data_IF_459344687899
#
_entry.id   IF_459344687899
#
_cell.length_a   1.000
_cell.length_b   1.000
_cell.length_c   1.000
_cell.angle_alpha   90.00
_cell.angle_beta   90.00
_cell.angle_gamma   90.00
#
_symmetry.space_group_name_H-M   'P 1'
#
loop_
_entity.id
_entity.type
_entity.pdbx_description
1 polymer ?
#
# COMPACT_ATOMS: atom_id res chain seq x y z
N UNK A 1 21.74 2.68 -33.05
CA UNK A 1 20.75 2.90 -33.90
C UNK A 1 19.64 3.84 -33.30
N UNK A 2 19.39 4.93 -34.20
CA UNK A 2 18.77 6.42 -33.87
C UNK A 2 17.23 5.94 -34.09
N UNK A 3 16.78 6.42 -33.05
CA UNK A 3 14.76 5.95 -33.08
C UNK A 3 14.57 7.61 -34.15
N UNK A 4 14.02 6.84 -35.03
CA UNK A 4 13.54 8.28 -36.26
C UNK A 4 12.31 8.96 -35.89
N UNK A 5 11.76 8.52 -34.53
CA UNK A 5 10.64 9.00 -34.24
C UNK A 5 10.31 10.27 -33.39
N UNK A 6 10.37 11.54 -33.15
CA UNK A 6 10.85 12.33 -32.08
C UNK A 6 9.91 12.13 -30.58
N UNK A 7 8.61 11.57 -30.49
CA UNK A 7 8.30 10.87 -29.73
C UNK A 7 8.61 9.86 -28.82
N UNK A 8 9.20 8.94 -29.48
CA UNK A 8 10.33 8.19 -28.85
C UNK A 8 11.27 8.73 -27.92
N UNK A 9 12.07 9.70 -28.46
CA UNK A 9 12.52 10.54 -28.08
C UNK A 9 12.39 11.66 -26.53
N UNK A 10 11.40 11.82 -27.08
CA UNK A 10 10.48 12.14 -25.84
C UNK A 10 10.06 11.63 -24.92
N UNK A 11 9.54 10.54 -25.30
CA UNK A 11 9.17 9.19 -24.10
C UNK A 11 10.62 9.20 -23.14
N UNK A 12 11.66 9.00 -23.84
CA UNK A 12 13.00 8.01 -23.13
C UNK A 12 13.53 9.30 -22.83
N UNK A 13 12.97 10.37 -22.45
CA UNK A 13 13.71 11.71 -21.87
C UNK A 13 12.81 12.10 -20.71
N UNK A 14 11.47 11.15 -20.37
CA UNK A 14 10.52 10.96 -19.45
C UNK A 14 11.34 9.77 -18.67
N UNK A 15 11.28 8.93 -18.99
CA UNK A 15 11.29 7.43 -18.58
C UNK A 15 12.51 7.26 -18.27
N UNK A 16 13.45 7.81 -18.93
CA UNK A 16 15.16 7.30 -18.42
C UNK A 16 15.40 7.72 -16.87
N UNK A 17 14.64 9.04 -17.02
CA UNK A 17 15.45 9.63 -14.95
C UNK A 17 14.76 9.02 -14.46
N UNK A 18 13.62 8.74 -14.43
CA UNK A 18 13.09 7.75 -13.57
C UNK A 18 13.53 6.30 -13.39
N UNK A 19 14.63 6.17 -13.82
CA UNK A 19 15.04 4.97 -13.67
C UNK A 19 14.68 3.68 -14.55
N UNK A 20 13.87 3.86 -15.92
CA UNK A 20 13.16 3.16 -16.40
C UNK A 20 13.89 2.56 -17.66
N UNK A 21 14.01 1.30 -17.72
CA UNK A 21 15.02 1.06 -19.00
C UNK A 21 13.90 1.01 -20.44
N UNK A 22 12.53 0.39 -19.84
CA UNK A 22 11.49 0.10 -21.12
C UNK A 22 10.53 0.74 -20.89
N UNK A 23 9.67 1.40 -21.67
CA UNK A 23 8.51 2.37 -21.71
C UNK A 23 7.32 1.41 -20.79
N UNK A 24 6.90 -0.26 -21.69
CA UNK A 24 5.57 -0.72 -20.67
C UNK A 24 5.76 -0.69 -19.49
N UNK A 25 7.23 -1.24 -18.97
CA UNK A 25 7.31 -0.51 -16.87
C UNK A 25 6.53 0.72 -16.57
N UNK A 26 7.25 1.65 -16.84
CA UNK A 26 6.65 3.09 -16.61
C UNK A 26 5.59 3.38 -17.23
N UNK A 27 4.52 2.70 -17.61
CA UNK A 27 3.11 3.09 -18.09
C UNK A 27 2.49 2.43 -16.99
N UNK A 28 2.92 0.87 -16.80
CA UNK A 28 2.32 0.20 -15.30
C UNK A 28 2.82 0.95 -14.81
N UNK A 29 3.70 1.41 -14.27
CA UNK A 29 3.75 2.09 -13.25
C UNK A 29 2.87 3.49 -13.08
N UNK A 30 2.71 4.18 -13.97
CA UNK A 30 1.87 5.10 -14.19
C UNK A 30 0.34 5.19 -14.00
N UNK A 31 0.26 4.06 -14.62
CA UNK A 31 -1.13 3.47 -14.23
C UNK A 31 -1.42 2.97 -12.71
N UNK A 32 -0.59 2.17 -12.24
CA UNK A 32 -0.87 1.86 -10.93
C UNK A 32 -0.02 2.25 -9.71
N UNK A 33 0.39 3.56 -9.57
CA UNK A 33 1.05 4.12 -8.74
C UNK A 33 0.44 6.21 -9.19
N UNK A 34 0.33 6.12 -9.86
CA UNK A 34 -0.79 7.41 -10.09
C UNK A 34 -2.24 7.30 -9.95
N UNK A 35 -2.48 6.20 -9.85
CA UNK A 35 -4.08 5.81 -9.37
C UNK A 35 -3.88 5.91 -7.91
N UNK A 36 -3.00 5.64 -7.46
CA UNK A 36 -2.78 4.95 -6.05
C UNK A 36 -2.71 6.65 -5.10
N UNK A 37 -2.24 7.54 -6.03
CA UNK A 37 -1.02 8.84 -5.61
C UNK A 37 -2.52 10.00 -5.80
N UNK A 38 -2.88 9.69 -7.72
CA UNK A 38 -4.34 10.15 -7.37
C UNK A 38 -5.65 9.96 -5.85
N UNK A 39 -6.15 8.66 -5.51
CA UNK A 39 -6.75 7.99 -4.70
C UNK A 39 -6.34 8.59 -2.84
N UNK A 40 -4.80 8.47 -2.89
CA UNK A 40 -4.69 9.19 -1.64
C UNK A 40 -4.77 11.30 -1.67
N UNK A 41 -4.84 11.86 -2.36
CA UNK A 41 -5.16 12.68 -2.42
C UNK A 41 -6.17 13.47 -3.17
N UNK A 42 -7.12 12.66 -3.21
CA UNK A 42 -8.68 12.86 -2.84
C UNK A 42 -9.16 12.42 -2.19
N UNK A 43 -8.48 11.64 -0.94
CA UNK A 43 -8.98 11.15 0.22
C UNK A 43 -7.70 11.77 1.38
N UNK A 44 -7.20 12.49 1.66
CA UNK A 44 -6.62 13.86 1.98
C UNK A 44 -6.86 14.04 2.83
N UNK A 45 -8.25 15.07 2.07
CA UNK A 45 -9.37 15.73 2.97
C UNK A 45 -9.92 14.94 4.10
N UNK A 46 -10.10 13.93 3.98
CA UNK A 46 -11.38 12.98 5.25
C UNK A 46 -10.15 12.75 6.51
N UNK A 47 -9.10 13.67 6.35
CA UNK A 47 -8.15 13.60 7.42
C UNK A 47 -8.70 14.18 8.36
N UNK A 48 -9.21 15.73 7.66
CA UNK A 48 -10.65 16.31 8.85
C UNK A 48 -11.70 15.61 9.09
N UNK A 49 -11.10 14.87 10.01
CA UNK A 49 -12.24 14.15 10.43
C UNK A 49 -13.63 14.34 10.94
N UNK A 50 -13.82 15.16 11.70
CA UNK A 50 -15.28 16.40 11.92
C UNK A 50 -15.22 17.32 10.98
N UNK A 51 -14.35 17.61 10.42
CA UNK A 51 -15.00 18.73 9.36
C UNK A 51 -15.33 18.13 7.90
N UNK A 52 -14.66 17.40 7.70
CA UNK A 52 -14.98 16.87 6.21
C UNK A 52 -15.57 15.35 6.23
N UNK A 53 -15.31 14.43 7.12
CA UNK A 53 -15.38 13.03 6.81
C UNK A 53 -16.40 12.95 7.84
N UNK A 54 -17.05 13.29 9.01
CA UNK A 54 -18.30 13.30 9.89
C UNK A 54 -18.64 15.03 10.13
N UNK A 55 -19.08 16.24 9.19
CA UNK A 55 -19.34 17.56 9.54
C UNK A 55 -20.94 16.72 10.01
N UNK A 56 -21.47 17.54 11.00
CA UNK A 56 -23.05 17.47 11.25
C UNK A 56 -23.62 18.93 10.46
N UNK A 57 -23.09 19.80 10.22
CA UNK A 57 -23.46 21.32 9.47
C UNK A 57 -22.64 21.16 7.73
N UNK A 58 -22.63 19.83 7.36
CA UNK A 58 -21.92 19.78 5.59
C UNK A 58 -23.21 19.62 5.17
N UNK A 59 -23.68 20.72 3.92
CA UNK A 59 -24.57 20.30 3.47
C UNK A 59 -24.31 19.85 2.09
N UNK A 60 -23.45 19.28 1.64
CA UNK A 60 -22.98 18.54 0.56
C UNK A 60 -22.35 17.00 0.72
N UNK A 61 -22.62 15.96 -0.42
CA UNK A 61 -22.48 14.91 0.06
C UNK A 61 -20.74 14.57 -0.25
N UNK A 62 -20.02 15.05 0.23
CA UNK A 62 -18.80 15.04 0.34
C UNK A 62 -18.05 14.06 1.32
N UNK A 63 -18.76 13.84 2.65
CA UNK A 63 -18.45 12.98 3.65
C UNK A 63 -19.04 11.84 3.54
N UNK A 64 -18.77 10.91 4.38
CA UNK A 64 -19.48 10.13 4.84
C UNK A 64 -21.56 10.15 4.54
N UNK A 65 -22.13 8.74 4.21
CA UNK A 65 -23.39 9.43 4.63
C UNK A 65 -23.68 9.35 5.96
N UNK A 66 -24.88 9.82 6.03
CA UNK A 66 -25.21 10.64 7.62
C UNK A 66 -25.65 9.63 8.35
N UNK A 67 -25.85 8.64 7.76
CA UNK A 67 -26.17 7.03 8.26
C UNK A 67 -25.11 6.41 8.86
N UNK A 68 -24.05 6.47 8.20
CA UNK A 68 -22.80 5.72 8.90
C UNK A 68 -22.20 6.61 9.71
N UNK A 69 -22.02 7.81 9.47
CA UNK A 69 -21.24 8.95 10.76
C UNK A 69 -22.17 8.31 12.02
N UNK A 70 -23.67 8.44 12.29
CA UNK A 70 -23.53 7.95 13.52
C UNK A 70 -22.89 6.84 14.30
N UNK A 71 -22.47 5.91 13.64
CA UNK A 71 -21.93 4.64 13.99
C UNK A 71 -19.90 5.01 14.24
N UNK A 72 -19.32 6.18 13.24
CA UNK A 72 -18.60 6.78 12.87
C UNK A 72 -17.95 7.56 14.62
N UNK A 73 -19.22 7.90 15.27
CA UNK A 73 -19.23 9.08 16.48
C UNK A 73 -19.12 7.80 17.58
N UNK A 74 -19.42 6.86 17.20
CA UNK A 74 -19.70 5.99 18.89
C UNK A 74 -17.70 4.99 19.14
N UNK A 75 -17.53 5.01 20.20
CA UNK A 75 -16.78 4.12 20.82
C UNK A 75 -17.28 2.35 20.71
N UNK A 76 -16.00 1.94 20.25
CA UNK A 76 -15.07 2.01 19.56
C UNK A 76 -15.08 2.40 18.29
N UNK A 77 -15.99 2.50 17.18
CA UNK A 77 -15.67 2.66 15.77
C UNK A 77 -14.47 3.87 15.49
N UNK A 78 -15.21 4.95 16.13
CA UNK A 78 -14.45 6.26 15.94
C UNK A 78 -12.80 5.91 16.08
N UNK A 79 -12.23 5.25 17.10
CA UNK A 79 -10.90 5.29 16.78
C UNK A 79 -10.47 4.08 15.83
N UNK A 80 -11.41 3.48 15.71
CA UNK A 80 -10.86 2.18 14.83
C UNK A 80 -10.81 3.38 13.13
N UNK A 81 -11.93 3.98 13.11
CA UNK A 81 -11.81 4.45 11.71
C UNK A 81 -10.83 5.75 11.51
N UNK A 82 -10.60 6.59 13.03
CA UNK A 82 -9.79 7.67 12.63
C UNK A 82 -8.10 6.98 13.01
N UNK A 83 -7.99 5.57 13.22
CA UNK A 83 -6.72 4.80 13.31
C UNK A 83 -6.32 4.37 11.52
N UNK A 84 -7.46 3.88 11.57
CA UNK A 84 -7.00 3.69 10.06
C UNK A 84 -6.84 4.58 9.05
N UNK A 85 -7.54 6.01 8.93
CA UNK A 85 -7.40 7.18 7.89
C UNK A 85 -5.91 7.61 8.54
N UNK A 86 -5.57 8.01 9.32
CA UNK A 86 -4.89 8.53 9.65
C UNK A 86 -2.83 7.45 9.26
N UNK A 87 -3.51 6.63 9.19
CA UNK A 87 -2.07 5.38 8.84
C UNK A 87 -2.19 5.22 7.48
N UNK A 88 -3.46 4.73 7.13
CA UNK A 88 -3.44 4.26 6.16
C UNK A 88 -2.92 5.41 4.21
N UNK A 89 -3.72 6.56 5.09
CA UNK A 89 -2.93 7.91 3.76
C UNK A 89 -1.59 8.09 4.30
N UNK A 90 -0.97 8.47 5.12
CA UNK A 90 0.60 8.13 5.08
C UNK A 90 1.26 7.42 4.19
N UNK A 91 0.64 5.94 4.54
CA UNK A 91 1.35 4.72 4.27
C UNK A 91 1.15 4.24 2.58
N UNK A 92 -0.34 5.29 1.61
CA UNK A 92 -0.01 4.78 0.38
C UNK A 92 0.53 6.07 0.29
N UNK A 93 0.64 7.41 0.37
CA UNK A 93 1.78 8.08 -0.30
C UNK A 93 3.30 7.69 0.09
N UNK A 94 3.62 7.08 1.16
CA UNK A 94 5.04 6.34 1.09
C UNK A 94 5.05 5.62 0.38
N UNK A 95 4.28 4.60 -0.16
CA UNK A 95 4.29 3.62 -0.72
C UNK A 95 4.81 4.23 -1.81
N UNK A 96 4.09 5.48 -2.99
CA UNK A 96 4.59 5.97 -4.28
C UNK A 96 5.72 6.25 -4.35
N UNK A 97 6.08 6.47 -3.44
CA UNK A 97 7.96 6.85 -3.42
C UNK A 97 8.57 5.26 -3.00
N UNK A 98 8.50 4.39 -2.36
CA UNK A 98 9.21 3.08 -2.48
C UNK A 98 8.58 2.54 -3.86
N UNK A 99 7.98 3.04 -4.59
CA UNK A 99 8.07 2.10 -6.02
C UNK A 99 8.77 2.93 -7.32
N UNK A 100 9.22 3.80 -6.52
CA UNK A 100 10.13 5.05 -8.06
C UNK A 100 11.58 4.10 -8.10
N UNK A 101 11.50 3.79 -8.99
CA UNK A 101 12.82 2.54 -9.72
C UNK A 101 14.06 3.72 -9.09
N UNK A 102 14.22 4.86 -9.16
CA UNK A 102 15.45 6.30 -8.97
C UNK A 102 15.76 5.81 -7.79
N UNK A 103 14.38 5.71 -6.72
CA UNK A 103 14.39 6.01 -5.41
C UNK A 103 15.36 4.56 -4.63
N UNK A 104 14.96 3.40 -5.46
CA UNK A 104 15.11 1.92 -5.40
C UNK A 104 16.80 1.59 -5.49
N UNK A 105 17.15 2.17 -6.99
CA UNK A 105 18.84 2.30 -7.55
C UNK A 105 19.63 3.36 -6.72
N UNK A 106 19.41 4.87 -6.42
CA UNK A 106 20.02 5.59 -6.00
C UNK A 106 20.19 5.70 -4.55
N UNK A 107 19.24 5.15 -3.74
CA UNK A 107 19.04 6.03 -2.72
C UNK A 107 18.53 4.34 -1.16
N UNK A 108 18.99 3.60 -1.39
CA UNK A 108 18.70 1.61 -0.92
C UNK A 108 18.06 2.25 0.49
N UNK A 109 19.26 3.06 1.24
CA UNK A 109 18.83 3.30 2.81
C UNK A 109 17.92 3.43 2.91
N UNK A 110 17.27 4.63 2.30
CA UNK A 110 15.82 5.42 2.16
C UNK A 110 15.04 4.61 2.11
N UNK A 111 14.96 3.61 0.82
CA UNK A 111 13.89 2.47 0.50
C UNK A 111 14.20 1.50 1.50
N UNK A 112 15.04 0.93 2.40
CA UNK A 112 14.60 -0.11 2.63
C UNK A 112 14.12 0.47 4.46
N UNK A 113 14.69 1.78 5.13
CA UNK A 113 13.41 2.13 5.83
C UNK A 113 12.11 2.66 5.58
N UNK A 114 12.06 2.65 4.61
CA UNK A 114 10.70 3.81 4.02
C UNK A 114 9.32 2.24 4.01
N UNK A 115 9.97 1.03 3.52
CA UNK A 115 9.92 -0.01 3.60
C UNK A 115 9.22 -0.63 4.54
N UNK A 116 9.97 -0.51 6.18
CA UNK A 116 9.91 -1.01 7.45
C UNK A 116 8.45 -0.27 8.03
N UNK A 117 8.89 1.76 7.76
CA UNK A 117 7.77 2.08 8.16
C UNK A 117 6.30 2.26 7.66
N UNK A 118 6.27 1.48 5.97
CA UNK A 118 4.75 1.44 5.27
C UNK A 118 4.68 0.12 5.98
N UNK A 119 5.25 -1.37 6.52
CA UNK A 119 4.80 -2.30 7.06
C UNK A 119 3.68 -2.09 8.07
N UNK A 120 4.69 -0.83 9.04
CA UNK A 120 4.10 -1.45 10.13
C UNK A 120 3.37 -0.21 10.19
N UNK A 121 2.94 0.54 9.78
CA UNK A 121 1.56 1.77 9.43
C UNK A 121 0.58 1.17 9.22
N UNK A 122 1.02 0.18 7.91
CA UNK A 122 0.11 -0.38 7.47
C UNK A 122 -0.73 -1.71 8.52
N UNK A 123 -0.03 -2.27 9.11
CA UNK A 123 -0.46 -3.06 9.97
C UNK A 123 -1.43 -2.33 11.36
N UNK A 124 -0.75 -1.37 11.42
CA UNK A 124 -2.01 -0.86 12.57
C UNK A 124 -3.41 -0.06 11.81
N UNK A 125 -3.37 0.52 10.68
CA UNK A 125 -4.36 0.31 9.90
C UNK A 125 -5.30 -0.86 9.46
N UNK A 126 -4.46 -2.26 9.48
CA UNK A 126 -5.47 -3.48 9.36
C UNK A 126 -6.44 -3.55 10.80
N UNK A 127 -5.34 -3.46 11.49
CA UNK A 127 -6.13 -3.68 13.09
C UNK A 127 -7.38 -2.37 13.34
N UNK A 128 -7.57 -1.39 13.02
CA UNK A 128 -8.24 -0.26 12.40
C UNK A 128 -9.28 -0.16 11.70
N UNK A 129 -9.33 -0.75 10.53
CA UNK A 129 -10.16 -1.82 9.06
C UNK A 129 -10.86 -2.97 10.41
N UNK A 130 -9.98 -3.91 10.78
CA UNK A 130 -10.92 -4.85 11.64
C UNK A 130 -12.02 -4.71 12.62
N UNK A 131 -11.44 -2.89 13.25
CA UNK A 131 -12.30 -2.59 14.08
C UNK A 131 -13.94 -2.17 13.80
N UNK A 132 -13.75 -1.85 12.44
CA UNK A 132 -14.46 -1.12 11.59
C UNK A 132 -15.92 -1.81 10.81
N UNK A 133 -14.70 -2.49 10.27
CA UNK A 133 -15.60 -3.79 9.55
C UNK A 133 -16.91 -4.28 9.69
N UNK A 134 -17.09 -4.31 10.71
CA UNK A 134 -19.53 -5.22 11.58
C UNK A 134 -20.16 -3.85 11.16
N UNK A 135 -19.99 -2.84 10.87
CA UNK A 135 -20.74 -1.79 10.64
C UNK A 135 -20.57 -1.00 9.57
N UNK A 136 -19.32 -0.91 9.00
CA UNK A 136 -19.19 -0.62 7.40
C UNK A 136 -20.27 -0.77 6.08
N UNK A 137 -20.77 0.05 5.63
CA UNK A 137 -22.37 0.37 4.62
C UNK A 137 -23.14 -1.00 5.19
N UNK A 138 -23.86 -0.18 6.09
CA UNK A 138 -25.03 -1.14 6.99
C UNK A 138 -24.43 -2.75 7.58
N UNK A 139 -23.24 -2.98 7.51
CA UNK A 139 -22.37 -4.39 8.29
C UNK A 139 -22.89 -5.69 6.91
N UNK A 140 -23.23 -5.38 5.57
CA UNK A 140 -23.20 -6.32 4.20
C UNK A 140 -22.06 -6.97 4.35
N UNK A 141 -22.74 -8.25 3.81
CA UNK A 141 -21.66 -9.24 3.83
C UNK A 141 -20.71 -9.24 2.49
N UNK A 142 -21.09 -9.03 1.82
CA UNK A 142 -20.06 -8.85 0.68
C UNK A 142 -18.66 -7.79 1.31
N UNK A 143 -18.82 -6.27 1.87
CA UNK A 143 -18.32 -5.51 2.62
C UNK A 143 -17.28 -6.17 3.74
N UNK A 144 -18.16 -6.94 4.65
CA UNK A 144 -17.18 -8.17 5.12
C UNK A 144 -16.42 -8.89 4.65
N UNK A 145 -17.04 -9.64 3.60
CA UNK A 145 -15.78 -10.43 3.49
C UNK A 145 -14.93 -10.06 2.72
N UNK A 146 -14.98 -9.13 1.85
CA UNK A 146 -14.21 -8.31 0.71
C UNK A 146 -12.70 -7.72 1.75
N UNK A 147 -13.80 -6.83 2.85
CA UNK A 147 -12.50 -6.29 3.77
C UNK A 147 -11.68 -7.50 4.50
N UNK A 148 -12.51 -8.54 4.87
CA UNK A 148 -11.87 -9.62 5.19
C UNK A 148 -10.66 -10.01 4.52
N UNK A 149 -11.05 -10.50 3.43
CA UNK A 149 -10.12 -10.70 2.58
C UNK A 149 -8.63 -9.62 2.36
N UNK A 150 -9.28 -8.78 1.88
CA UNK A 150 -8.22 -7.50 1.58
C UNK A 150 -6.90 -7.62 3.10
N UNK A 151 -7.44 -7.58 4.45
CA UNK A 151 -6.83 -7.60 5.56
C UNK A 151 -5.83 -8.88 5.05
N UNK A 152 -6.54 -9.95 5.14
CA UNK A 152 -5.54 -11.17 4.96
C UNK A 152 -4.19 -11.24 3.89
N UNK A 153 -5.33 -10.59 2.72
CA UNK A 153 -4.18 -10.61 1.52
C UNK A 153 -2.47 -9.63 1.85
N UNK A 154 -3.16 -8.35 2.11
CA UNK A 154 -1.99 -7.42 2.47
C UNK A 154 -1.49 -7.89 3.76
N UNK A 155 -1.91 -8.77 5.07
CA UNK A 155 -1.18 -8.89 5.91
C UNK A 155 0.11 -10.03 5.56
N UNK A 156 -0.29 -11.18 4.84
CA UNK A 156 0.68 -12.07 3.99
C UNK A 156 1.53 -11.71 2.84
N UNK A 157 1.52 -10.56 2.73
CA UNK A 157 2.18 -9.77 1.87
C UNK A 157 3.19 -9.32 2.27
N UNK A 158 2.58 -8.11 3.36
CA UNK A 158 3.74 -8.00 4.49
C UNK A 158 4.81 -8.54 5.24
N UNK A 159 3.97 -10.29 5.58
CA UNK A 159 4.91 -11.41 6.02
C UNK A 159 6.07 -11.55 5.24
N UNK A 160 5.73 -11.84 3.89
CA UNK A 160 6.27 -11.97 2.65
C UNK A 160 7.47 -10.97 2.53
N UNK A 161 6.97 -9.71 2.60
CA UNK A 161 7.82 -8.52 2.44
C UNK A 161 9.48 -8.49 3.23
N UNK A 162 8.91 -8.92 5.06
CA UNK A 162 9.99 -8.62 6.02
C UNK A 162 10.00 -10.21 5.90
N UNK A 163 9.74 -11.40 5.22
CA UNK A 163 10.96 -12.80 5.14
C UNK A 163 11.89 -11.92 4.15
N UNK A 164 11.86 -11.86 3.29
CA UNK A 164 12.59 -11.25 2.04
C UNK A 164 13.43 -10.62 2.41
N UNK A 165 13.08 -9.14 2.97
CA UNK A 165 14.40 -8.41 3.89
C UNK A 165 14.94 -9.30 4.64
N UNK A 166 14.75 -10.45 5.69
CA UNK A 166 15.39 -10.83 6.65
C UNK A 166 16.21 -11.42 5.76
N UNK A 167 16.25 -12.17 4.87
CA UNK A 167 16.97 -13.66 3.98
C UNK A 167 17.81 -12.46 3.11
N UNK A 168 17.37 -11.83 2.41
CA UNK A 168 18.43 -10.66 1.98
C UNK A 168 19.52 -10.33 2.67
N UNK A 169 19.72 -10.10 4.21
CA UNK A 169 20.76 -9.77 5.34
C UNK A 169 21.33 -11.06 5.71
N UNK A 170 20.67 -12.32 5.64
CA UNK A 170 21.16 -13.29 6.14
C UNK A 170 21.85 -13.74 4.82
N UNK A 171 21.64 -13.23 3.82
CA UNK A 171 22.66 -14.25 2.63
C UNK A 171 23.87 -13.34 2.68
N UNK A 172 23.97 -12.32 2.93
CA UNK A 172 25.00 -11.32 3.26
C UNK A 172 25.99 -11.54 4.67
N UNK A 173 25.47 -11.91 5.32
CA UNK A 173 26.06 -12.66 6.52
C UNK A 173 26.26 -14.35 6.91
N UNK A 174 25.84 -15.10 5.42
CA UNK A 174 27.11 -16.61 5.59
C UNK A 174 25.56 -17.22 5.74
N UNK A 175 24.54 -16.96 6.35
CA UNK A 175 23.83 -17.89 7.02
C UNK A 175 23.08 -19.08 6.05
N UNK A 176 23.43 -19.81 5.50
CA UNK A 176 23.30 -20.87 4.88
C UNK A 176 22.22 -21.31 5.00
N UNK A 177 21.44 -21.94 6.03
CA UNK A 177 20.86 -22.76 6.90
C UNK A 177 19.20 -21.74 6.44
N UNK A 178 18.54 -20.90 6.25
CA UNK A 178 17.28 -20.51 5.67
C UNK A 178 17.38 -20.58 4.23
N UNK A 179 18.46 -20.90 3.09
CA UNK A 179 18.20 -21.26 2.01
C UNK A 179 17.93 -23.19 1.48
N UNK A 180 18.33 -23.58 2.81
CA UNK A 180 18.10 -25.27 2.86
C UNK A 180 16.71 -24.93 3.01
N UNK A 181 16.09 -24.68 4.29
CA UNK A 181 14.67 -24.90 4.33
C UNK A 181 13.62 -24.27 3.11
N UNK A 182 13.68 -23.53 2.34
CA UNK A 182 13.08 -23.06 1.16
C UNK A 182 13.29 -23.30 0.01
N UNK A 183 15.06 -24.03 -0.19
CA UNK A 183 14.92 -24.96 -1.05
C UNK A 183 14.01 -26.67 -1.65
N UNK A 184 14.07 -26.93 -0.27
CA UNK A 184 12.76 -28.24 0.31
C UNK A 184 11.61 -28.26 0.17
N UNK A 185 11.36 -26.26 0.26
CA UNK A 185 9.65 -26.35 0.49
C UNK A 185 9.18 -25.78 -1.14
N UNK A 186 10.57 -25.43 -1.99
CA UNK A 186 10.31 -25.09 -3.28
C UNK A 186 10.77 -26.39 -4.16
N UNK A 187 10.47 -27.55 -3.88
CA UNK A 187 11.10 -28.47 -4.79
C UNK A 187 9.65 -29.51 -5.00
N UNK A 188 8.80 -29.38 -6.03
CA UNK A 188 7.84 -30.21 -6.10
C UNK A 188 8.64 -31.89 -6.99
N UNK A 189 8.57 -32.50 -5.85
CA UNK A 189 9.04 -34.24 -5.84
C UNK A 189 10.73 -34.01 -5.92
N UNK A 190 10.99 -35.55 -5.24
CA UNK A 190 11.51 -35.95 -4.97
C UNK A 190 12.49 -36.56 -3.73
N UNK A 191 10.80 -37.35 -3.35
CA UNK A 191 11.36 -38.25 -2.02
C UNK A 191 11.49 -39.80 -3.19
N UNK A 192 12.98 -40.06 -2.59
CA UNK A 192 13.94 -41.01 -3.34
C UNK A 192 14.68 -42.08 -2.52
#
# INVERSE_FOLDING_TARGET
MAPANAFVRFMRRVYNPLGFSKGYNFILWFITIGYLLGFTLARLQYLSYNGVFCNPNAAGGTGAAPGECYYWLQVPFKIGMKLHLYTIIPAALLVCFQFVPVIRHKIILFHRMNGYAVVVISLISNAGTIIITRHAFGGDFSTQTWTGAMVILTTIGYIMAWVNIKLATSQHNGSTSVLVIYRLMASPGGFH
#
